data_IF_382890016366
#
_entry.id   IF_382890016366
#
_cell.length_a   1.000
_cell.length_b   1.000
_cell.length_c   1.000
_cell.angle_alpha   90.00
_cell.angle_beta   90.00
_cell.angle_gamma   90.00
#
_symmetry.space_group_name_H-M   'P 1'
#
loop_
_entity.id
_entity.type
_entity.pdbx_description
1 polymer ?
#
# COMPACT_ATOMS: atom_id res chain seq x y z
N UNK A 1 -6.02 6.21 7.28
CA UNK A 1 -6.42 5.91 6.24
C UNK A 1 -6.34 7.06 5.29
N UNK A 2 -6.24 6.61 3.96
CA UNK A 2 -5.90 7.37 2.57
C UNK A 2 -7.12 8.04 1.71
N UNK A 3 -7.10 9.17 1.01
CA UNK A 3 -8.36 9.14 0.47
C UNK A 3 -8.14 8.54 -1.04
N UNK A 4 -8.82 7.94 -1.87
CA UNK A 4 -9.32 7.10 -2.68
C UNK A 4 -9.77 7.88 -3.88
N UNK A 5 -9.63 7.79 -4.73
CA UNK A 5 -10.72 8.69 -5.72
C UNK A 5 -12.01 8.20 -5.74
N UNK A 6 -13.37 9.40 -6.10
CA UNK A 6 -14.10 9.12 -5.79
C UNK A 6 -14.79 10.03 -7.18
N UNK A 7 -15.55 10.03 -7.98
CA UNK A 7 -15.69 11.02 -8.91
C UNK A 7 -16.62 11.56 -8.43
N UNK A 8 -16.52 13.11 -8.72
CA UNK A 8 -17.01 14.20 -8.24
C UNK A 8 -18.30 14.76 -9.44
N UNK A 9 -17.97 14.76 -10.41
CA UNK A 9 -18.82 15.64 -11.36
C UNK A 9 -19.72 14.54 -12.27
N UNK A 10 -20.31 13.70 -11.77
CA UNK A 10 -20.68 12.47 -12.27
C UNK A 10 -22.46 13.49 -12.85
N UNK A 11 -22.74 14.25 -12.55
CA UNK A 11 -23.69 15.50 -13.13
C UNK A 11 -23.97 16.53 -14.04
N UNK A 12 -22.68 17.03 -13.61
CA UNK A 12 -21.80 18.30 -14.53
C UNK A 12 -21.48 17.77 -15.68
N UNK A 13 -20.49 16.80 -15.93
CA UNK A 13 -20.01 15.76 -16.74
C UNK A 13 -21.07 15.19 -17.62
N UNK A 14 -22.44 15.23 -18.04
CA UNK A 14 -23.33 14.38 -18.55
C UNK A 14 -24.28 15.24 -19.76
N UNK A 15 -25.04 14.41 -20.58
CA UNK A 15 -25.27 14.50 -21.71
C UNK A 15 -26.23 15.47 -22.07
N UNK A 16 -26.09 16.90 -22.57
CA UNK A 16 -27.25 17.92 -22.47
C UNK A 16 -26.61 18.82 -21.35
N UNK A 17 -26.11 18.81 -20.44
CA UNK A 17 -25.29 19.94 -19.76
C UNK A 17 -23.93 20.48 -20.80
N UNK A 18 -23.83 21.99 -19.79
CA UNK A 18 -22.58 23.10 -20.59
C UNK A 18 -21.29 22.38 -19.69
N UNK A 19 -20.58 21.95 -20.18
CA UNK A 19 -19.46 21.46 -19.10
C UNK A 19 -18.46 22.83 -19.17
N UNK A 20 -18.21 22.89 -18.07
CA UNK A 20 -17.28 24.02 -17.58
C UNK A 20 -15.91 23.62 -17.09
N UNK A 21 -14.93 24.30 -17.19
CA UNK A 21 -13.45 24.02 -17.18
C UNK A 21 -13.29 23.36 -15.17
N UNK A 22 -14.06 24.48 -14.27
CA UNK A 22 -14.49 23.63 -13.08
C UNK A 22 -14.69 22.41 -13.11
N UNK A 23 -15.23 22.00 -13.89
CA UNK A 23 -15.75 20.07 -13.81
C UNK A 23 -14.60 19.30 -13.85
N UNK A 24 -14.10 19.70 -15.03
CA UNK A 24 -12.39 19.04 -15.60
C UNK A 24 -11.66 18.89 -14.18
N UNK A 25 -11.42 20.53 -14.08
CA UNK A 25 -10.02 20.65 -12.92
C UNK A 25 -10.32 20.10 -11.65
N UNK A 26 -11.85 20.15 -11.04
CA UNK A 26 -12.19 19.36 -9.93
C UNK A 26 -12.14 17.41 -9.32
N UNK A 27 -12.32 17.13 -10.87
CA UNK A 27 -12.03 15.80 -10.80
C UNK A 27 -10.55 15.19 -10.84
N UNK A 28 -9.46 16.30 -11.85
CA UNK A 28 -8.26 16.27 -11.63
C UNK A 28 -7.55 16.68 -10.58
N UNK A 29 -8.38 17.28 -10.02
CA UNK A 29 -7.78 18.08 -8.51
C UNK A 29 -7.76 16.63 -7.72
N UNK A 30 -9.01 15.46 -7.81
CA UNK A 30 -9.65 14.90 -6.97
C UNK A 30 -8.68 13.56 -7.39
N UNK A 31 -8.45 13.26 -8.72
CA UNK A 31 -7.35 12.24 -9.09
C UNK A 31 -5.64 12.26 -8.26
N UNK A 32 -5.47 13.56 -8.29
CA UNK A 32 -4.01 14.41 -7.88
C UNK A 32 -4.28 13.87 -6.08
N UNK A 33 -4.91 14.46 -5.64
CA UNK A 33 -5.15 13.93 -4.03
C UNK A 33 -5.17 12.61 -4.17
N UNK A 34 -5.76 11.65 -5.05
CA UNK A 34 -5.63 10.37 -4.65
C UNK A 34 -4.04 9.72 -4.52
N UNK A 35 -3.53 10.14 -5.53
CA UNK A 35 -2.34 9.95 -5.76
C UNK A 35 -0.85 10.40 -4.64
N UNK A 36 -1.71 11.29 -3.65
CA UNK A 36 -0.62 12.24 -2.84
C UNK A 36 -0.21 11.16 -2.50
N UNK A 37 1.34 11.72 -1.68
CA UNK A 37 2.07 10.53 -0.77
C UNK A 37 1.44 9.99 0.01
N UNK A 38 1.00 10.78 1.37
CA UNK A 38 0.91 10.70 2.50
C UNK A 38 -0.74 10.67 3.05
N UNK A 39 -1.12 11.31 1.86
CA UNK A 39 -3.10 11.16 2.12
C UNK A 39 -3.70 10.65 1.32
N UNK A 40 -2.76 10.02 -0.47
CA UNK A 40 -3.78 9.17 -0.89
C UNK A 40 -4.34 7.67 -0.72
N UNK A 41 -4.67 7.20 -1.43
CA UNK A 41 -5.04 5.94 -1.58
C UNK A 41 -4.16 4.94 -1.29
N UNK A 42 -5.01 4.04 -0.29
CA UNK A 42 -3.81 3.12 0.04
C UNK A 42 -4.41 1.38 0.21
N UNK A 43 -4.50 1.00 -1.18
CA UNK A 43 -4.60 -0.30 -1.60
C UNK A 43 -5.25 -1.67 -0.20
N UNK A 44 -6.11 -1.30 0.41
CA UNK A 44 -6.51 -1.36 1.64
C UNK A 44 -7.70 -2.92 1.24
N UNK A 45 -8.52 -3.02 0.38
CA UNK A 45 -9.49 -3.27 -0.19
C UNK A 45 -10.96 -2.93 -0.38
N UNK A 46 -10.82 -1.37 0.21
CA UNK A 46 -11.99 -0.68 0.39
C UNK A 46 -12.27 -0.42 -0.99
N UNK A 47 -13.69 0.53 -1.04
CA UNK A 47 -13.80 0.93 -2.58
C UNK A 47 -13.28 2.42 -2.72
N UNK A 48 -12.57 2.59 -3.78
CA UNK A 48 -11.90 3.80 -3.98
C UNK A 48 -10.32 3.73 -3.43
N UNK A 49 -10.04 3.11 -2.47
CA UNK A 49 -8.79 2.96 -2.20
C UNK A 49 -7.86 2.17 -3.06
N UNK A 50 -8.41 1.45 -3.90
CA UNK A 50 -7.65 0.54 -5.04
C UNK A 50 -7.84 -1.11 -4.52
N UNK A 51 -7.87 -2.10 -4.74
CA UNK A 51 -7.91 -3.50 -4.16
C UNK A 51 -7.10 -4.17 -3.82
N UNK A 52 -6.91 -5.27 -3.52
CA UNK A 52 -5.64 -5.54 -2.59
C UNK A 52 -4.50 -6.25 -3.69
N UNK A 53 -3.43 -5.91 -3.44
CA UNK A 53 -2.19 -6.01 -4.19
C UNK A 53 -1.74 -7.69 -3.99
N UNK A 54 -2.03 -8.38 -5.23
CA UNK A 54 -2.38 -10.09 -4.93
C UNK A 54 -0.80 -10.57 -5.32
N UNK A 55 -0.31 -9.36 -6.14
CA UNK A 55 1.38 -10.02 -6.68
C UNK A 55 2.27 -9.06 -7.18
N UNK A 56 3.27 -9.03 -6.85
CA UNK A 56 4.43 -8.10 -6.99
C UNK A 56 5.32 -9.07 -7.99
N UNK A 57 5.40 -8.18 -9.19
CA UNK A 57 6.13 -9.02 -10.70
C UNK A 57 7.52 -8.93 -10.89
N UNK A 58 8.15 -7.83 -9.82
CA UNK A 58 9.38 -7.42 -9.95
C UNK A 58 10.53 -8.16 -9.99
N UNK A 59 11.50 -8.60 -10.68
CA UNK A 59 12.72 -9.24 -9.86
C UNK A 59 13.12 -9.24 -8.98
N UNK A 60 12.94 -7.45 -8.26
CA UNK A 60 13.68 -7.19 -7.00
C UNK A 60 12.50 -6.51 -6.21
N UNK A 61 12.69 -6.28 -5.15
CA UNK A 61 11.62 -5.79 -4.26
C UNK A 61 12.26 -5.03 -2.88
N UNK A 62 12.48 -3.87 -2.88
CA UNK A 62 13.03 -3.10 -1.71
C UNK A 62 11.59 -2.55 -0.94
N UNK A 63 11.85 -2.77 0.08
CA UNK A 63 10.92 -2.91 1.58
C UNK A 63 11.72 -1.11 2.51
N UNK A 64 11.07 -0.66 2.62
CA UNK A 64 12.20 0.48 3.08
C UNK A 64 12.79 1.80 2.73
N UNK A 65 13.05 2.46 3.42
CA UNK A 65 13.04 4.02 3.16
C UNK A 65 14.50 4.35 3.41
N UNK A 66 15.51 3.37 4.00
CA UNK A 66 16.84 3.76 4.07
C UNK A 66 17.14 4.84 5.22
N UNK A 67 16.19 5.10 5.96
CA UNK A 67 16.13 6.01 7.65
C UNK A 67 17.19 5.16 7.97
N UNK A 68 18.19 5.82 9.06
CA UNK A 68 19.24 5.18 9.90
C UNK A 68 18.46 4.84 11.44
N UNK A 69 18.81 3.61 11.36
CA UNK A 69 17.99 3.42 13.41
C UNK A 69 16.82 2.95 13.11
N UNK A 70 16.07 2.56 11.75
CA UNK A 70 14.41 2.65 11.62
C UNK A 70 14.51 0.93 11.24
N UNK A 71 14.12 0.43 11.83
CA UNK A 71 13.46 -0.98 12.22
C UNK A 71 12.61 -1.20 10.62
N UNK A 72 12.90 -2.36 9.98
CA UNK A 72 12.12 -2.67 8.84
C UNK A 72 10.82 -3.57 9.18
N UNK A 73 9.50 -3.76 9.35
CA UNK A 73 8.80 -4.48 9.68
C UNK A 73 7.81 -4.66 8.76
N UNK A 74 8.04 -6.39 8.58
CA UNK A 74 6.46 -6.85 7.97
C UNK A 74 5.98 -7.85 8.90
N UNK A 75 4.87 -7.29 8.53
CA UNK A 75 3.22 -8.12 9.29
C UNK A 75 2.93 -9.05 8.47
N UNK A 76 2.72 -10.39 8.91
CA UNK A 76 2.04 -11.30 8.40
C UNK A 76 0.69 -11.39 9.64
N UNK A 77 -0.44 -10.40 8.64
CA UNK A 77 -1.42 -10.27 9.25
C UNK A 77 -2.51 -11.33 9.24
N UNK A 78 -2.74 -12.05 10.44
CA UNK A 78 -3.25 -13.48 11.17
C UNK A 78 -4.44 -13.51 11.82
N UNK A 79 -5.84 -14.49 11.43
CA UNK A 79 -6.70 -14.23 12.48
C UNK A 79 -7.01 -14.08 13.64
N UNK A 80 -5.70 -14.96 14.10
CA UNK A 80 -5.79 -14.64 16.18
C UNK A 80 -4.58 -14.51 16.00
N UNK A 81 -3.89 -14.65 15.90
CA UNK A 81 -1.72 -14.06 16.06
C UNK A 81 -1.30 -13.50 15.09
N UNK A 82 -0.44 -12.64 14.78
CA UNK A 82 0.56 -12.05 13.20
C UNK A 82 1.66 -12.58 13.72
N UNK A 83 2.10 -13.09 12.77
CA UNK A 83 3.85 -13.15 12.51
C UNK A 83 4.35 -12.11 12.27
N UNK A 84 5.77 -11.68 12.41
CA UNK A 84 5.98 -10.77 12.19
C UNK A 84 8.29 -11.06 11.58
N UNK A 85 8.30 -10.30 10.51
CA UNK A 85 10.07 -10.12 10.07
C UNK A 85 10.39 -9.43 10.43
N UNK A 86 10.93 -8.63 10.99
CA UNK A 86 12.04 -7.40 11.16
C UNK A 86 13.38 -7.63 11.04
N UNK A 87 13.58 -6.67 9.91
CA UNK A 87 14.79 -6.22 9.86
C UNK A 87 15.46 -4.97 10.62
N UNK A 88 16.42 -5.75 11.92
CA UNK A 88 17.05 -4.39 13.03
C UNK A 88 18.13 -4.22 12.61
N UNK A 89 17.90 -2.79 12.67
CA UNK A 89 18.63 -1.92 11.34
C UNK A 89 20.11 -1.67 12.10
N UNK A 90 20.23 -1.42 13.38
CA UNK A 90 21.23 -1.11 14.16
C UNK A 90 22.23 -2.42 14.55
N UNK A 91 21.35 -3.41 14.79
CA UNK A 91 21.79 -4.90 14.75
C UNK A 91 22.51 -5.44 13.69
N UNK A 92 22.18 -5.29 12.16
CA UNK A 92 21.85 -5.38 11.18
C UNK A 92 21.87 -7.35 11.42
N UNK A 93 20.85 -7.67 11.87
CA UNK A 93 19.95 -9.03 11.74
C UNK A 93 18.57 -9.08 11.63
N UNK A 94 18.03 -10.22 10.78
CA UNK A 94 16.56 -10.43 11.21
C UNK A 94 16.28 -10.88 12.02
N UNK A 95 14.76 -10.63 12.44
CA UNK A 95 14.15 -10.95 13.92
C UNK A 95 12.95 -11.60 13.42
N UNK A 96 12.51 -13.01 13.95
CA UNK A 96 11.10 -13.44 14.13
C UNK A 96 10.34 -13.01 15.34
N UNK A 97 9.24 -13.09 15.08
CA UNK A 97 8.45 -12.97 16.30
C UNK A 97 7.98 -14.75 16.73
N UNK A 98 8.11 -15.72 15.69
CA UNK A 98 7.43 -16.85 15.70
C UNK A 98 8.97 -18.04 15.20
N UNK A 99 9.00 -19.18 15.66
CA UNK A 99 9.29 -20.40 15.44
C UNK A 99 9.75 -20.21 13.90
N UNK A 100 10.86 -20.30 13.10
CA UNK A 100 11.15 -20.85 11.71
C UNK A 100 11.25 -22.36 11.93
N UNK A 101 9.93 -22.71 10.85
CA UNK A 101 10.10 -24.35 10.25
C UNK A 101 10.59 -24.29 9.02
N UNK A 102 11.86 -25.18 9.12
CA UNK A 102 12.15 -25.79 7.63
C UNK A 102 11.94 -26.72 7.22
N UNK A 103 11.10 -27.26 5.74
CA UNK A 103 10.75 -28.47 5.41
C UNK A 103 11.91 -29.67 5.96
N UNK A 104 11.48 -30.56 6.09
CA UNK A 104 12.11 -32.02 5.97
C UNK A 104 13.20 -32.23 5.34
N UNK A 105 13.22 -31.86 4.34
CA UNK A 105 13.73 -32.37 3.01
C UNK A 105 14.58 -30.76 2.57
N UNK A 106 14.77 -29.78 2.92
CA UNK A 106 15.11 -28.68 3.47
C UNK A 106 16.16 -28.18 4.40
N UNK A 107 17.20 -27.14 4.14
CA UNK A 107 18.22 -27.03 5.11
C UNK A 107 17.80 -25.62 4.90
N UNK A 108 19.09 -25.04 6.22
CA UNK A 108 19.14 -23.63 6.67
C UNK A 108 20.89 -24.07 6.98
N UNK A 109 21.17 -23.57 5.90
CA UNK A 109 22.88 -23.33 5.54
C UNK A 109 23.72 -22.29 6.40
#
# INVERSE_FOLDING_TARGET
MGTGYVRRSTTEIATGEVIEAADFNNEFNDIVSAFTASTGHTHDGTTSEGGDVTKLLGAAITIGNGSAGADIVVTFDGETTDGVLTWMEDEDHFKFSDDIVIDSTKRLY
#
